data_IF_337708617803
#
_entry.id   IF_337708617803
#
_cell.length_a   1.000
_cell.length_b   1.000
_cell.length_c   1.000
_cell.angle_alpha   90.00
_cell.angle_beta   90.00
_cell.angle_gamma   90.00
#
_symmetry.space_group_name_H-M   'P 1'
#
loop_
_entity.id
_entity.type
_entity.pdbx_description
1 polymer ?
#
# COMPACT_ATOMS: atom_id res chain seq x y z
N UNK A 1 23.16 26.37 8.59
CA UNK A 1 22.06 25.54 9.44
C UNK A 1 22.74 24.03 9.32
N UNK A 2 22.02 23.49 8.16
CA UNK A 2 21.76 22.06 7.60
C UNK A 2 23.76 21.83 7.38
N UNK A 3 24.13 22.41 6.61
CA UNK A 3 25.97 22.25 6.21
C UNK A 3 26.89 21.94 7.69
N UNK A 4 26.43 22.63 9.03
CA UNK A 4 27.09 22.32 9.81
C UNK A 4 26.64 20.97 10.78
N UNK A 5 25.43 20.54 10.78
CA UNK A 5 24.69 19.92 11.11
C UNK A 5 25.57 18.67 11.04
N UNK A 6 25.41 18.67 8.82
CA UNK A 6 25.83 17.43 8.01
C UNK A 6 27.65 16.78 8.67
N UNK A 7 28.27 18.41 9.34
CA UNK A 7 29.59 17.84 9.45
C UNK A 7 29.72 17.24 10.84
N UNK A 8 28.52 17.14 11.55
CA UNK A 8 27.93 16.19 12.80
C UNK A 8 27.97 14.61 12.42
N UNK A 9 28.12 14.62 11.15
CA UNK A 9 27.33 12.97 10.57
C UNK A 9 29.11 12.33 9.96
N UNK A 10 29.39 11.38 10.63
CA UNK A 10 30.81 10.89 10.09
C UNK A 10 30.32 10.50 8.53
N UNK A 11 28.84 9.85 8.34
CA UNK A 11 29.19 8.90 7.17
C UNK A 11 27.49 9.11 7.08
N UNK A 12 27.05 9.47 5.59
CA UNK A 12 25.67 9.64 5.74
C UNK A 12 25.39 8.45 4.97
N UNK A 13 24.06 7.51 4.92
CA UNK A 13 23.55 6.75 3.72
C UNK A 13 22.10 6.33 3.63
N UNK A 14 21.83 5.39 3.01
CA UNK A 14 20.81 4.59 3.28
C UNK A 14 20.76 3.28 3.28
N UNK A 15 19.41 2.97 4.36
CA UNK A 15 19.12 0.97 4.19
C UNK A 15 18.04 0.82 3.59
N UNK A 16 18.00 -0.36 3.23
CA UNK A 16 17.24 -1.05 2.75
C UNK A 16 16.19 -1.05 3.17
N UNK A 17 14.99 -0.67 2.47
CA UNK A 17 13.54 -0.74 3.16
C UNK A 17 12.85 -2.12 3.68
N UNK A 18 12.47 -2.21 4.94
CA UNK A 18 11.75 -3.77 5.03
C UNK A 18 10.40 -3.94 4.43
N UNK A 19 9.86 -2.90 3.46
CA UNK A 19 8.53 -3.19 2.36
C UNK A 19 8.75 -2.30 0.95
N UNK A 20 8.80 -2.96 0.35
CA UNK A 20 8.41 -2.73 -1.27
C UNK A 20 7.14 -2.34 -1.62
N UNK A 21 7.13 -0.98 -2.34
CA UNK A 21 5.74 -0.08 -3.19
C UNK A 21 6.13 -0.65 -4.71
N UNK A 22 5.61 -1.38 -5.46
CA UNK A 22 5.49 -0.84 -7.00
C UNK A 22 4.53 -0.13 -7.50
N UNK A 23 5.55 0.40 -8.19
CA UNK A 23 4.82 1.36 -9.35
C UNK A 23 5.42 0.95 -10.62
N UNK A 24 4.76 1.09 -11.46
CA UNK A 24 4.23 0.60 -12.85
C UNK A 24 3.61 1.90 -13.88
N UNK A 25 4.72 1.97 -14.81
CA UNK A 25 4.08 3.09 -15.77
C UNK A 25 3.21 2.54 -16.63
N UNK A 26 3.11 0.97 -17.25
CA UNK A 26 2.06 0.68 -18.16
C UNK A 26 0.51 0.67 -17.70
N UNK A 27 0.76 0.25 -16.57
CA UNK A 27 -0.22 0.49 -15.73
C UNK A 27 -1.02 1.76 -15.57
N UNK A 28 0.14 2.77 -14.74
CA UNK A 28 -0.29 4.11 -15.22
C UNK A 28 -1.18 4.77 -16.28
N UNK A 29 -0.68 4.34 -17.74
CA UNK A 29 -1.05 4.85 -18.79
C UNK A 29 -2.42 4.22 -19.44
N UNK A 30 -2.76 3.01 -18.66
CA UNK A 30 -3.90 1.85 -19.04
C UNK A 30 -5.23 2.71 -18.09
N UNK A 31 -4.86 2.70 -17.11
CA UNK A 31 -5.92 3.37 -15.94
C UNK A 31 -5.87 5.15 -16.73
N UNK A 32 -5.50 5.80 -16.96
CA UNK A 32 -5.39 7.16 -17.54
C UNK A 32 -6.10 6.97 -19.22
N UNK A 33 -6.37 5.59 -19.85
CA UNK A 33 -6.63 5.66 -20.90
C UNK A 33 -8.45 4.86 -20.33
N UNK A 34 -8.05 4.06 -19.40
CA UNK A 34 -9.51 3.08 -19.23
C UNK A 34 -9.87 3.28 -17.52
N UNK A 35 -10.26 4.71 -16.94
CA UNK A 35 -10.43 4.91 -15.71
C UNK A 35 -11.51 4.14 -15.10
N UNK A 36 -12.55 4.21 -15.78
CA UNK A 36 -14.08 4.06 -15.39
C UNK A 36 -14.60 4.83 -14.15
N UNK A 37 -13.91 5.01 -13.64
CA UNK A 37 -14.84 5.55 -12.84
C UNK A 37 -14.19 7.19 -12.53
N UNK A 38 -14.61 7.98 -12.52
CA UNK A 38 -14.00 9.42 -12.95
C UNK A 38 -12.87 10.03 -11.66
N UNK A 39 -13.03 9.27 -10.51
CA UNK A 39 -12.16 9.98 -9.71
C UNK A 39 -11.18 8.49 -10.02
N UNK A 40 -11.20 7.72 -10.12
CA UNK A 40 -10.10 6.24 -10.26
C UNK A 40 -8.67 7.04 -11.06
N UNK A 41 -7.69 6.91 -9.94
CA UNK A 41 -6.59 7.64 -10.65
C UNK A 41 -5.38 7.01 -9.84
N UNK A 42 -4.93 6.50 -10.98
CA UNK A 42 -3.47 5.25 -10.14
C UNK A 42 -2.76 5.82 -9.44
N UNK A 43 -2.07 7.12 -10.00
CA UNK A 43 -0.85 7.70 -8.67
C UNK A 43 -1.62 7.77 -7.73
N UNK A 44 -3.02 8.73 -7.17
CA UNK A 44 -3.53 8.88 -6.50
C UNK A 44 -3.38 7.17 -5.27
N UNK A 45 -3.96 5.70 -5.90
CA UNK A 45 -4.43 4.99 -5.64
C UNK A 45 -2.51 4.01 -4.95
N UNK A 46 -1.92 4.56 -5.79
CA UNK A 46 -0.33 3.89 -5.19
C UNK A 46 0.12 4.95 -3.85
N UNK A 47 0.05 6.54 -4.11
CA UNK A 47 -0.03 7.53 -3.36
C UNK A 47 -0.68 7.33 -1.89
N UNK A 48 -2.03 6.64 -1.80
CA UNK A 48 -2.80 5.83 -0.57
C UNK A 48 -1.60 5.24 -0.06
N UNK A 49 -1.85 4.01 -0.68
CA UNK A 49 -1.04 3.06 0.11
C UNK A 49 0.53 3.74 0.26
N UNK A 50 1.35 4.32 0.06
CA UNK A 50 2.50 5.22 0.35
C UNK A 50 2.47 5.74 1.75
N UNK A 51 1.19 6.86 1.36
CA UNK A 51 0.55 7.26 3.04
C UNK A 51 0.70 6.60 3.91
N UNK A 52 -0.41 5.24 3.38
CA UNK A 52 -0.66 4.41 4.69
C UNK A 52 0.78 3.72 5.15
N UNK A 53 1.56 3.19 4.86
CA UNK A 53 2.68 2.31 5.13
C UNK A 53 3.90 4.22 5.50
N UNK A 54 3.99 4.82 5.03
CA UNK A 54 4.19 6.33 5.81
C UNK A 54 3.91 6.58 7.33
N UNK A 55 2.93 6.53 7.00
CA UNK A 55 2.17 6.74 8.55
C UNK A 55 2.47 5.99 9.55
N UNK A 56 2.39 4.27 9.17
CA UNK A 56 2.85 3.17 10.06
C UNK A 56 4.61 3.23 10.20
N UNK A 57 5.08 3.91 9.91
CA UNK A 57 6.52 4.70 10.28
C UNK A 57 6.97 3.31 9.40
N UNK A 58 7.00 3.59 8.35
CA UNK A 58 7.62 2.52 7.37
C UNK A 58 8.60 3.12 6.43
N UNK A 59 9.89 2.75 6.35
CA UNK A 59 10.66 2.95 5.43
C UNK A 59 10.00 2.09 3.94
N UNK A 60 10.13 2.84 2.84
CA UNK A 60 9.23 2.00 1.84
C UNK A 60 10.64 2.39 0.49
N UNK A 61 10.94 1.64 -0.01
CA UNK A 61 11.31 1.35 -1.65
C UNK A 61 10.23 1.34 -2.68
N UNK A 62 10.40 2.33 -3.22
CA UNK A 62 9.95 2.41 -4.77
C UNK A 62 10.30 1.57 -5.98
N UNK A 63 9.95 0.79 -6.42
CA UNK A 63 10.38 -0.82 -7.01
C UNK A 63 9.75 -0.70 -8.28
N UNK A 64 10.55 -1.22 -9.33
CA UNK A 64 9.15 -1.56 -11.02
C UNK A 64 9.01 -3.08 -10.11
N UNK A 65 7.77 -3.66 -11.45
CA UNK A 65 6.92 -4.56 -11.15
C UNK A 65 7.86 -6.06 -11.48
N UNK A 66 8.99 -5.78 -11.82
CA UNK A 66 10.30 -7.35 -11.99
C UNK A 66 11.03 -7.50 -10.82
N UNK A 67 10.97 -6.94 -9.58
CA UNK A 67 11.58 -7.06 -8.74
C UNK A 67 11.03 -8.06 -7.96
N UNK A 68 12.13 -8.66 -7.20
CA UNK A 68 12.33 -10.06 -6.42
C UNK A 68 11.69 -9.53 -5.43
N UNK A 69 10.44 -10.52 -4.96
CA UNK A 69 9.60 -9.90 -4.01
C UNK A 69 10.18 -10.67 -2.69
N UNK A 70 11.11 -11.63 -2.44
CA UNK A 70 11.70 -12.44 -1.41
C UNK A 70 12.78 -11.21 -0.76
N UNK A 71 13.07 -10.17 -1.33
CA UNK A 71 14.05 -9.13 -1.12
C UNK A 71 13.14 -8.56 0.25
N UNK A 72 11.85 -8.29 0.78
CA UNK A 72 11.21 -7.64 1.35
C UNK A 72 10.23 -8.59 2.24
N UNK A 73 10.21 -7.87 3.40
CA UNK A 73 9.51 -8.45 4.19
C UNK A 73 7.86 -8.34 3.50
N UNK A 74 7.34 -7.29 2.98
CA UNK A 74 6.10 -7.64 2.26
C UNK A 74 6.14 -6.49 1.05
N UNK A 75 5.94 -6.83 -0.20
CA UNK A 75 5.78 -6.10 -1.47
C UNK A 75 4.04 -5.94 -1.86
N UNK A 76 4.14 -4.47 -1.82
CA UNK A 76 2.44 -3.87 -2.21
C UNK A 76 2.54 -3.61 -3.66
N UNK A 77 1.75 -3.98 -3.98
CA UNK A 77 1.34 -3.93 -5.67
C UNK A 77 0.12 -2.97 -6.03
N UNK A 78 -0.54 -2.07 -5.63
CA UNK A 78 -1.47 -1.26 -5.42
C UNK A 78 -2.55 -1.25 -6.49
N UNK A 79 -2.03 -1.25 -7.80
CA UNK A 79 -3.10 -1.57 -8.86
C UNK A 79 -2.04 -2.18 -9.81
N UNK A 80 -1.93 -3.29 -10.94
CA UNK A 80 -1.14 -3.68 -11.39
C UNK A 80 -2.08 -4.05 -12.77
N UNK A 81 -2.00 -3.02 -13.84
CA UNK A 81 -2.56 -4.04 -15.32
C UNK A 81 -2.02 -5.37 -15.14
N UNK A 82 -0.92 -5.98 -15.54
CA UNK A 82 -0.57 -7.32 -15.61
C UNK A 82 0.31 -7.68 -14.02
N UNK A 83 0.08 -8.89 -13.85
CA UNK A 83 0.80 -9.79 -12.98
C UNK A 83 2.23 -10.09 -12.96
N UNK A 84 3.25 -10.27 -13.25
CA UNK A 84 4.00 -11.04 -13.84
C UNK A 84 4.32 -12.18 -13.07
N UNK A 85 4.43 -13.48 -13.50
CA UNK A 85 4.76 -15.08 -12.73
C UNK A 85 5.59 -15.10 -12.09
N UNK A 86 6.72 -13.38 -12.53
CA UNK A 86 8.08 -13.80 -11.61
C UNK A 86 7.70 -12.85 -9.75
N UNK A 87 6.38 -12.21 -9.69
CA UNK A 87 6.12 -11.63 -8.38
C UNK A 87 5.62 -12.94 -7.42
N UNK A 88 6.43 -13.46 -7.35
CA UNK A 88 6.29 -15.02 -6.12
C UNK A 88 7.08 -14.35 -5.13
N UNK A 89 6.87 -15.75 -4.26
CA UNK A 89 7.72 -15.87 -3.30
C UNK A 89 8.13 -15.38 -1.90
N UNK A 90 7.57 -13.93 -1.78
CA UNK A 90 7.12 -13.07 -0.70
C UNK A 90 5.82 -12.91 -0.66
N UNK A 91 5.42 -12.09 0.41
CA UNK A 91 4.35 -11.46 1.11
C UNK A 91 3.93 -10.68 -0.43
N UNK A 92 2.78 -10.47 -0.92
CA UNK A 92 2.42 -9.91 -1.67
C UNK A 92 1.45 -9.15 -1.26
N UNK A 93 0.76 -7.72 -1.76
CA UNK A 93 -0.62 -7.36 -1.44
C UNK A 93 -0.81 -6.73 -2.46
N UNK A 94 -1.99 -7.53 -3.52
CA UNK A 94 -2.29 -6.61 -4.93
C UNK A 94 -3.32 -6.11 -4.29
N UNK A 95 -3.40 -4.65 -5.14
CA UNK A 95 -4.72 -4.41 -4.72
C UNK A 95 -5.84 -4.25 -5.96
N UNK A 96 -7.07 -3.26 -5.91
CA UNK A 96 -8.07 -3.41 -7.49
C UNK A 96 -7.33 -3.35 -8.82
N UNK A 97 -8.50 -3.90 -9.64
CA UNK A 97 -7.83 -4.17 -11.09
C UNK A 97 -6.22 -4.76 -11.19
N UNK A 98 -5.67 -5.11 -10.27
CA UNK A 98 -4.71 -6.26 -10.38
C UNK A 98 -4.69 -7.37 -11.47
N UNK A 99 -3.79 -7.47 -12.71
CA UNK A 99 -4.01 -8.66 -13.30
C UNK A 99 -5.15 -8.46 -14.29
N UNK A 100 -6.33 -7.64 -14.27
CA UNK A 100 -7.54 -7.51 -14.83
C UNK A 100 -7.35 -7.21 -16.69
N UNK A 101 -6.49 -6.97 -16.82
CA UNK A 101 -6.25 -7.23 -18.18
C UNK A 101 -5.02 -7.53 -19.21
N UNK A 102 -5.19 -7.56 -20.31
CA UNK A 102 -3.68 -8.04 -20.96
C UNK A 102 -2.72 -7.30 -21.00
N UNK A 103 -1.56 -7.59 -21.85
CA UNK A 103 -0.77 -6.10 -22.27
C UNK A 103 -1.18 -5.60 -23.52
N UNK A 104 -2.38 -5.78 -24.23
CA UNK A 104 -2.87 -5.29 -25.24
C UNK A 104 -4.18 -4.48 -24.47
N UNK A 105 -4.96 -4.46 -23.40
CA UNK A 105 -5.65 -3.90 -22.73
C UNK A 105 -7.58 -4.55 -23.18
N UNK A 106 -6.99 -5.82 -22.88
CA UNK A 106 -8.31 -6.89 -23.60
C UNK A 106 -8.47 -7.45 -22.07
N UNK A 107 -9.80 -8.14 -21.94
CA UNK A 107 -10.54 -8.89 -20.58
C UNK A 107 -10.13 -10.34 -20.59
N UNK A 108 -8.84 -11.13 -19.98
CA UNK A 108 -9.06 -12.30 -19.97
C UNK A 108 -10.52 -12.99 -18.94
N UNK A 109 -11.58 -13.27 -19.10
CA UNK A 109 -12.67 -13.80 -18.52
C UNK A 109 -12.09 -14.85 -17.96
N UNK A 110 -11.42 -15.71 -18.20
CA UNK A 110 -11.29 -16.96 -17.28
C UNK A 110 -9.85 -16.68 -16.57
N UNK A 111 -9.54 -15.91 -16.78
CA UNK A 111 -7.89 -15.87 -15.55
C UNK A 111 -8.50 -14.23 -14.79
N UNK A 112 -8.98 -13.37 -14.91
CA UNK A 112 -9.31 -12.61 -13.88
C UNK A 112 -9.74 -12.55 -12.46
N UNK A 113 -9.06 -12.24 -11.45
CA UNK A 113 -7.67 -11.41 -11.67
C UNK A 113 -6.51 -12.18 -11.77
N UNK A 114 -5.73 -12.18 -12.90
CA UNK A 114 -5.00 -12.70 -13.71
C UNK A 114 -3.44 -12.85 -12.38
N UNK A 115 -3.85 -13.76 -11.67
CA UNK A 115 -2.62 -13.78 -10.57
C UNK A 115 -2.77 -15.52 -10.67
N UNK A 116 -1.37 -15.76 -10.60
CA UNK A 116 -1.41 -17.34 -10.04
C UNK A 116 -1.40 -17.63 -9.10
N UNK A 117 -2.06 -18.37 -8.43
CA UNK A 117 -2.58 -19.23 -7.48
C UNK A 117 -3.68 -18.86 -6.29
N UNK A 118 -4.01 -17.93 -6.98
CA UNK A 118 -5.57 -17.50 -6.53
C UNK A 118 -6.97 -17.98 -7.62
N UNK A 119 -7.49 -18.83 -6.63
CA UNK A 119 -9.30 -19.36 -6.75
C UNK A 119 -10.37 -18.23 -6.85
N UNK A 120 -10.10 -17.17 -7.22
CA UNK A 120 -10.72 -16.04 -6.92
C UNK A 120 -11.31 -15.59 -8.18
N UNK A 121 -13.02 -15.36 -8.68
CA UNK A 121 -13.28 -14.63 -9.89
C UNK A 121 -13.90 -13.50 -9.62
N UNK A 122 -13.39 -12.42 -10.26
CA UNK A 122 -14.43 -11.05 -10.44
C UNK A 122 -15.74 -11.30 -11.49
N UNK A 123 -16.51 -11.17 -10.60
CA UNK A 123 -17.90 -10.86 -11.48
C UNK A 123 -18.65 -9.87 -12.10
N UNK A 124 -18.55 -8.80 -11.19
CA UNK A 124 -18.40 -7.27 -11.33
C UNK A 124 -17.76 -6.23 -11.34
N UNK A 125 -17.74 -5.01 -11.52
CA UNK A 125 -17.14 -3.97 -11.13
C UNK A 125 -18.09 -2.88 -10.59
N UNK A 126 -17.68 -1.92 -9.69
CA UNK A 126 -18.70 -0.59 -9.56
C UNK A 126 -17.63 0.42 -9.27
N UNK A 127 -17.83 1.34 -9.55
CA UNK A 127 -17.01 2.69 -9.79
C UNK A 127 -17.94 3.55 -8.77
N UNK A 128 -17.46 3.87 -7.12
CA UNK A 128 -18.52 4.60 -6.26
C UNK A 128 -18.38 6.10 -6.07
N UNK A 129 -19.60 6.42 -5.99
CA UNK A 129 -19.84 8.14 -5.62
C UNK A 129 -18.85 8.25 -4.74
N UNK A 130 -18.38 9.84 -4.38
CA UNK A 130 -17.52 10.02 -3.03
C UNK A 130 -18.47 9.90 -1.66
N UNK A 131 -19.87 9.82 -2.47
CA UNK A 131 -20.67 10.13 -0.93
C UNK A 131 -21.31 8.49 -0.54
N UNK A 132 -20.90 7.62 -1.53
CA UNK A 132 -21.75 6.15 -1.08
C UNK A 132 -20.55 5.09 -1.10
N UNK A 133 -19.50 5.71 -0.10
CA UNK A 133 -18.23 4.20 0.16
C UNK A 133 -19.35 2.99 0.66
N UNK A 134 -18.29 2.10 0.72
CA UNK A 134 -18.43 0.72 0.92
C UNK A 134 -17.93 0.45 2.16
N UNK A 135 -19.01 -0.22 3.21
CA UNK A 135 -18.42 0.00 4.72
C UNK A 135 -17.75 -1.32 4.79
N UNK A 136 -16.24 -1.37 5.33
CA UNK A 136 -16.30 -2.91 5.71
C UNK A 136 -16.45 -3.18 7.47
N UNK A 137 -17.11 -4.65 7.43
CA UNK A 137 -16.93 -4.98 8.59
C UNK A 137 -15.54 -4.80 9.71
N UNK A 138 -15.93 -4.40 10.87
CA UNK A 138 -14.82 -4.28 11.93
C UNK A 138 -14.08 -2.62 11.54
N UNK A 139 -14.79 -1.94 10.64
CA UNK A 139 -13.98 -0.67 10.51
C UNK A 139 -13.38 -0.19 8.83
N UNK A 140 -13.54 0.90 8.72
CA UNK A 140 -13.52 1.42 7.30
C UNK A 140 -13.89 1.09 6.17
N UNK A 141 -13.84 1.48 5.20
CA UNK A 141 -14.31 1.29 4.12
C UNK A 141 -13.77 1.65 2.34
N UNK A 142 -14.28 0.76 1.32
CA UNK A 142 -13.68 0.83 0.03
C UNK A 142 -14.47 2.53 -0.28
N UNK A 143 -14.19 2.97 -0.72
CA UNK A 143 -13.63 4.26 -1.70
C UNK A 143 -13.45 4.05 -2.98
N UNK A 144 -14.32 4.90 -3.92
CA UNK A 144 -14.24 5.34 -5.40
C UNK A 144 -14.47 3.83 -6.18
N UNK A 145 -13.76 2.66 -5.99
CA UNK A 145 -13.45 1.29 -6.80
C UNK A 145 -13.91 0.30 -5.55
N UNK A 146 -15.05 -0.92 -6.57
CA UNK A 146 -15.32 -2.26 -5.34
C UNK A 146 -15.56 -3.06 -6.73
N UNK A 147 -14.49 -4.45 -6.19
CA UNK A 147 -15.29 -5.56 -7.08
C UNK A 147 -15.62 -6.49 -6.80
N UNK A 148 -16.66 -7.18 -7.42
CA UNK A 148 -17.64 -8.16 -6.49
C UNK A 148 -16.64 -9.86 -7.13
N UNK A 149 -16.16 -10.44 -5.94
CA UNK A 149 -15.80 -11.12 -5.84
C UNK A 149 -16.43 -12.87 -5.45
N UNK A 150 -16.09 -13.76 -6.08
CA UNK A 150 -16.32 -15.03 -5.94
C UNK A 150 -15.46 -15.80 -5.36
N UNK A 151 -14.59 -16.84 -4.44
CA UNK A 151 -13.54 -17.61 -3.95
C UNK A 151 -13.63 -18.69 -3.40
N UNK A 152 -13.12 -18.89 -3.19
CA UNK A 152 -12.89 -20.26 -2.80
C UNK A 152 -11.38 -20.33 -1.96
N UNK A 153 -10.35 -19.37 -2.19
CA UNK A 153 -9.40 -18.86 -0.98
C UNK A 153 -10.22 -17.86 -0.09
N UNK A 154 -9.39 -17.87 0.99
CA UNK A 154 -9.18 -17.20 2.39
C UNK A 154 -9.63 -15.81 2.25
N UNK A 155 -11.24 -15.78 2.58
CA UNK A 155 -11.61 -14.19 2.96
C UNK A 155 -10.63 -13.28 4.79
N UNK A 156 -10.30 -12.97 4.62
CA UNK A 156 -9.53 -11.78 5.39
C UNK A 156 -10.68 -10.09 5.93
N UNK A 157 -10.91 -9.80 5.40
CA UNK A 157 -12.09 -8.48 4.34
C UNK A 157 -13.17 -8.77 4.44
N UNK A 158 -14.26 -8.26 5.23
CA UNK A 158 -15.35 -8.92 4.48
C UNK A 158 -16.49 -6.76 4.25
N UNK A 159 -17.14 -6.98 3.65
CA UNK A 159 -18.52 -5.81 3.52
C UNK A 159 -19.26 -5.71 5.08
N UNK A 160 -19.77 -4.57 5.16
CA UNK A 160 -20.97 -5.21 6.51
C UNK A 160 -22.03 -6.53 6.12
N UNK A 161 -21.95 -6.59 4.15
CA UNK A 161 -23.08 -7.67 4.19
C UNK A 161 -22.58 -8.46 3.96
N UNK A 162 -21.21 -9.30 4.14
CA UNK A 162 -20.81 -9.98 4.52
C UNK A 162 -19.79 -10.61 3.24
N UNK A 163 -19.97 -10.45 1.93
CA UNK A 163 -19.13 -10.21 0.97
C UNK A 163 -17.77 -10.25 0.77
N UNK A 164 -17.28 -11.24 0.45
CA UNK A 164 -15.71 -11.16 0.24
C UNK A 164 -15.03 -9.31 -0.27
N UNK A 165 -14.47 -8.75 0.72
CA UNK A 165 -13.66 -7.59 0.39
C UNK A 165 -12.21 -7.72 0.16
N UNK A 166 -11.26 -8.54 0.90
CA UNK A 166 -9.66 -9.05 0.65
C UNK A 166 -9.91 -10.52 0.60
N UNK A 167 -8.84 -10.76 -0.08
CA UNK A 167 -8.59 -13.10 -0.07
C UNK A 167 -7.11 -12.58 0.24
N UNK A 168 -6.97 -13.95 0.68
CA UNK A 168 -5.60 -14.81 0.90
C UNK A 168 -5.64 -15.68 0.23
N UNK A 169 -4.29 -16.33 -0.97
CA UNK A 169 -4.06 -17.45 -1.41
C UNK A 169 -2.44 -17.54 -0.54
N UNK A 170 -2.07 -18.58 0.18
CA UNK A 170 -0.91 -18.55 0.50
C UNK A 170 0.08 -17.36 1.09
N UNK A 171 0.89 -16.65 -0.25
CA UNK A 171 1.52 -15.37 0.11
C UNK A 171 1.19 -14.22 -0.44
N UNK A 172 -0.38 -14.32 -1.14
CA UNK A 172 -0.77 -13.28 -1.95
C UNK A 172 -1.98 -12.72 -1.21
N UNK A 173 -1.95 -11.58 -0.74
CA UNK A 173 -3.38 -10.93 -0.14
C UNK A 173 -3.72 -10.17 -1.48
N UNK A 174 -5.34 -10.51 -2.09
CA UNK A 174 -6.00 -9.11 -3.09
C UNK A 174 -6.75 -8.41 -2.42
N UNK A 175 -6.69 -6.80 -2.34
CA UNK A 175 -8.27 -6.09 -2.11
C UNK A 175 -9.10 -6.08 -3.48
N UNK A 176 -10.02 -6.40 -3.46
CA UNK A 176 -11.41 -5.79 -4.04
C UNK A 176 -11.55 -5.38 -4.26
N UNK A 177 -11.05 -3.56 -3.75
CA UNK A 177 -11.59 -2.05 -3.94
C UNK A 177 -10.52 -1.28 -3.35
N UNK A 178 -10.98 -0.06 -3.31
CA UNK A 178 -10.07 0.69 -2.43
C UNK A 178 -10.03 1.18 -1.39
N UNK A 179 -9.48 1.04 -0.53
CA UNK A 179 -9.50 0.82 0.93
C UNK A 179 -9.08 2.79 1.23
N UNK A 180 -10.32 2.88 2.08
CA UNK A 180 -9.77 3.95 3.00
C UNK A 180 -8.65 4.16 4.16
N UNK A 181 -8.33 5.28 4.48
CA UNK A 181 -7.06 5.23 5.44
C UNK A 181 -7.33 4.13 6.92
N UNK A 182 -8.77 4.29 7.36
CA UNK A 182 -8.81 2.87 8.21
C UNK A 182 -8.46 1.70 8.30
N UNK A 183 -9.10 1.33 6.80
CA UNK A 183 -9.31 0.34 6.51
C UNK A 183 -7.09 -0.79 6.00
N UNK A 184 -6.71 0.93 5.22
CA UNK A 184 -5.31 0.67 4.85
C UNK A 184 -4.71 0.13 6.37
N UNK A 185 -5.02 0.92 7.55
CA UNK A 185 -4.38 0.34 8.84
C UNK A 185 -4.66 -0.61 9.51
N UNK A 186 -5.79 -0.80 9.49
CA UNK A 186 -6.19 -2.30 10.02
C UNK A 186 -5.69 -3.86 9.29
N UNK A 187 -5.57 -3.55 7.40
CA UNK A 187 -4.69 -4.17 7.31
C UNK A 187 -3.09 -4.17 7.18
N UNK A 188 -2.74 -3.13 8.00
CA UNK A 188 -1.16 -2.83 8.36
C UNK A 188 -0.88 -3.34 9.58
N UNK A 189 -1.95 -3.16 10.79
CA UNK A 189 -1.45 -3.63 11.62
C UNK A 189 -1.30 -5.29 12.11
N UNK A 190 -2.19 -6.14 11.17
CA UNK A 190 -2.33 -7.02 10.93
C UNK A 190 -0.75 -7.69 10.44
N UNK A 191 -0.59 -6.94 9.55
CA UNK A 191 0.90 -7.61 8.51
C UNK A 191 1.96 -7.35 8.96
N UNK A 192 1.77 -6.31 10.17
CA UNK A 192 2.77 -6.34 11.00
C UNK A 192 3.22 -6.94 12.10
N UNK A 193 2.25 -7.79 12.77
CA UNK A 193 2.20 -8.71 13.62
C UNK A 193 2.27 -9.87 12.94
N UNK A 194 2.25 -10.01 11.57
CA UNK A 194 2.55 -11.45 10.97
C UNK A 194 3.68 -11.33 10.87
N UNK A 195 4.31 -10.77 10.09
CA UNK A 195 5.81 -10.27 10.00
C UNK A 195 6.94 -9.31 10.87
N UNK A 196 6.19 -9.64 12.00
CA UNK A 196 6.95 -9.15 13.23
C UNK A 196 7.69 -7.81 13.01
N UNK A 197 7.06 -6.71 11.98
CA UNK A 197 7.37 -5.37 11.60
C UNK A 197 7.25 -4.60 12.72
N UNK A 198 7.48 -3.41 13.34
CA UNK A 198 7.67 -2.52 14.53
C UNK A 198 6.73 -1.44 13.65
N UNK A 199 5.26 -0.98 14.23
CA UNK A 199 4.11 -0.32 13.68
C UNK A 199 3.90 1.08 14.63
N UNK A 200 3.59 1.73 13.89
CA UNK A 200 3.18 3.32 14.92
C UNK A 200 2.12 4.34 14.23
N UNK A 201 1.55 4.47 15.16
CA UNK A 201 0.51 5.49 14.71
C UNK A 201 1.01 6.93 15.00
N UNK A 202 1.73 7.13 13.75
CA UNK A 202 2.18 8.83 13.30
C UNK A 202 1.12 9.76 13.61
N UNK A 203 1.39 10.61 14.34
CA UNK A 203 0.39 12.17 13.84
C UNK A 203 0.52 12.24 12.13
N UNK A 204 -0.64 12.84 11.67
CA UNK A 204 -1.44 13.53 10.30
C UNK A 204 0.32 14.53 9.64
N UNK A 205 1.15 14.75 10.84
CA UNK A 205 2.25 15.99 10.19
C UNK A 205 3.46 14.93 10.50
N UNK A 206 3.43 14.16 11.14
CA UNK A 206 4.83 13.47 11.63
C UNK A 206 5.46 12.17 10.53
N UNK A 207 6.72 12.40 9.70
CA UNK A 207 6.79 11.20 9.57
C UNK A 207 8.63 10.97 9.49
N UNK A 208 8.62 9.42 9.70
CA UNK A 208 9.70 9.17 10.02
C UNK A 208 10.67 8.41 9.03
N UNK A 209 12.40 8.17 8.63
CA UNK A 209 12.57 7.85 7.83
C UNK A 209 14.30 7.20 8.39
N UNK A 210 14.57 5.59 8.00
CA UNK A 210 15.72 5.05 8.60
C UNK A 210 16.60 5.66 7.43
N UNK A 211 17.95 5.42 8.24
CA UNK A 211 19.43 5.01 7.21
C UNK A 211 19.92 3.97 8.27
N UNK A 212 20.89 3.33 7.79
CA UNK A 212 21.55 2.52 8.52
C UNK A 212 21.61 2.81 9.82
N UNK A 213 22.09 3.61 10.14
CA UNK A 213 22.81 4.29 11.25
C UNK A 213 21.90 5.09 12.27
N UNK A 214 20.90 6.30 11.71
CA UNK A 214 19.93 6.97 12.49
C UNK A 214 18.75 6.81 11.65
N UNK A 215 17.51 7.10 13.00
CA UNK A 215 16.28 7.76 12.12
C UNK A 215 16.15 9.28 12.40
N UNK A 216 15.33 9.68 11.45
CA UNK A 216 15.30 11.17 11.26
C UNK A 216 13.36 10.86 11.51
N UNK A 217 13.14 12.23 12.07
CA UNK A 217 11.73 12.57 12.66
C UNK A 217 11.81 14.16 11.96
N UNK A 218 10.45 14.38 11.21
CA UNK A 218 9.93 15.63 10.30
C UNK A 218 8.74 15.64 10.79
N UNK A 219 8.51 17.00 11.43
CA UNK A 219 7.68 17.55 11.32
C UNK A 219 7.23 18.39 10.47
N UNK A 220 6.23 17.99 9.30
CA UNK A 220 5.96 19.07 8.24
C UNK A 220 4.54 20.09 8.64
N UNK A 221 3.93 20.05 9.82
CA UNK A 221 3.02 20.42 10.65
C UNK A 221 3.62 22.57 10.49
N UNK A 222 1.97 23.04 11.00
CA UNK A 222 2.49 24.49 11.71
C UNK A 222 2.39 24.52 12.84
N UNK A 223 2.48 23.46 13.99
CA UNK A 223 2.65 23.72 15.23
C UNK A 223 3.97 22.41 15.86
N UNK A 224 3.92 22.98 16.90
CA UNK A 224 4.56 21.73 17.41
C UNK A 224 3.85 20.64 17.69
N UNK A 225 4.28 19.38 17.61
CA UNK A 225 3.99 17.45 18.03
C UNK A 225 4.96 16.66 19.11
N UNK A 226 4.14 16.54 20.23
CA UNK A 226 4.89 15.20 21.06
C UNK A 226 4.63 13.94 20.10
N UNK A 227 4.81 13.48 20.18
CA UNK A 227 4.97 12.08 19.84
C UNK A 227 6.13 11.07 20.27
N UNK A 228 6.02 9.81 20.69
CA UNK A 228 7.13 8.44 20.91
C UNK A 228 8.01 9.37 21.97
N UNK A 229 7.83 10.14 22.65
CA UNK A 229 8.54 11.27 24.05
C UNK A 229 9.41 11.76 23.32
N UNK A 230 9.24 12.28 21.68
CA UNK A 230 10.32 13.38 21.31
C UNK A 230 8.64 14.48 20.79
N UNK A 231 9.60 15.77 21.08
CA UNK A 231 8.80 16.74 21.17
C UNK A 231 9.31 17.57 19.90
N UNK A 232 8.85 17.87 18.43
CA UNK A 232 9.52 19.00 17.30
C UNK A 232 8.37 19.81 17.36
N UNK A 233 9.20 20.93 17.01
CA UNK A 233 8.62 22.41 16.94
C UNK A 233 8.37 22.53 15.11
N UNK A 234 7.01 23.14 14.92
CA UNK A 234 6.88 23.08 13.98
C UNK A 234 8.09 23.44 12.30
N UNK A 235 7.66 22.46 11.46
CA UNK A 235 8.91 22.74 10.71
C UNK A 235 10.21 21.59 10.83
N UNK A 236 10.01 21.13 12.45
CA UNK A 236 11.08 21.08 12.72
C UNK A 236 11.66 19.59 12.37
N UNK A 237 13.18 18.99 12.62
CA UNK A 237 13.54 17.65 12.79
C UNK A 237 14.05 17.60 13.60
N UNK A 238 14.55 16.10 14.05
CA UNK A 238 14.95 15.44 15.26
C UNK A 238 15.78 14.27 14.49
N UNK A 239 16.99 13.31 14.84
CA UNK A 239 17.21 13.09 14.44
C UNK A 239 17.70 11.71 16.06
N UNK A 240 17.62 10.56 16.07
CA UNK A 240 18.16 9.51 16.95
C UNK A 240 19.06 8.67 16.48
N UNK A 241 20.23 8.23 16.96
CA UNK A 241 20.89 6.90 17.00
C UNK A 241 20.18 5.34 16.67
N UNK A 242 20.20 4.85 16.01
CA UNK A 242 19.10 3.28 15.77
C UNK A 242 20.30 2.30 16.57
#
# INVERSE_FOLDING_TARGET
QVANELKKFQNVGTTKAQVALIFDYDSAYAWEAQPQGEDFDYFNLVFDCYRALRRAGWSVDVVPKTVDPTKYKITFAPGLLTVPTTLKGGLIVAGPRAGSKTEELTISIESNPGITGLKTKITYVESLPPFAPMTLSGGGAFEKWREAIETQDQVILQLEGGEPAAIRAGDIIYLAGWPDPSAWRRLLVKLAQEKNLPIMDLPKEIRIRDTETHRFWFNYGPNEVTCNNITLPAAGVHWEVL
#
